data_IF_927809909259
#
_entry.id   IF_927809909259
#
_cell.length_a   1.000
_cell.length_b   1.000
_cell.length_c   1.000
_cell.angle_alpha   90.00
_cell.angle_beta   90.00
_cell.angle_gamma   90.00
#
_symmetry.space_group_name_H-M   'P 1'
#
loop_
_entity.id
_entity.type
_entity.pdbx_description
1 polymer ?
#
# COMPACT_ATOMS: atom_id res chain seq x y z
N UNK A 1 14.77 46.78 28.59
CA UNK A 1 15.29 46.21 27.94
C UNK A 1 14.84 44.99 29.27
N UNK A 2 14.10 43.56 28.80
CA UNK A 2 13.42 42.60 30.09
C UNK A 2 13.94 40.95 29.11
N UNK A 3 15.01 40.60 29.91
CA UNK A 3 15.18 39.40 29.45
C UNK A 3 14.17 38.50 30.20
N UNK A 4 13.29 37.34 29.52
CA UNK A 4 12.96 36.42 29.22
C UNK A 4 13.78 35.49 29.60
N UNK A 5 13.75 34.27 30.36
CA UNK A 5 14.28 33.52 31.10
C UNK A 5 13.79 32.36 30.78
N UNK A 6 14.22 31.49 29.35
CA UNK A 6 13.67 30.55 29.01
C UNK A 6 13.37 29.41 30.49
N UNK A 7 12.73 28.68 30.72
CA UNK A 7 12.61 27.61 31.38
C UNK A 7 12.67 25.91 30.55
N UNK A 8 14.06 25.63 31.10
CA UNK A 8 14.32 24.17 30.27
C UNK A 8 13.12 23.17 30.88
N UNK A 9 12.39 22.41 30.25
CA UNK A 9 11.75 21.13 30.81
C UNK A 9 13.07 19.89 30.88
N UNK A 10 12.54 19.27 32.40
CA UNK A 10 13.49 18.36 32.68
C UNK A 10 13.02 17.03 32.22
N UNK A 11 14.12 16.16 31.74
CA UNK A 11 13.51 14.49 30.99
C UNK A 11 12.56 14.47 31.74
N UNK A 12 11.81 13.65 30.54
CA UNK A 12 10.86 12.64 31.33
C UNK A 12 11.91 11.32 32.44
N UNK A 13 11.06 11.36 33.61
CA UNK A 13 11.79 10.48 34.45
C UNK A 13 10.91 8.70 33.83
N UNK A 14 11.95 8.01 33.81
CA UNK A 14 11.83 6.74 33.33
C UNK A 14 10.37 6.11 34.95
N UNK A 15 11.01 6.33 35.79
CA UNK A 15 10.27 6.12 36.98
C UNK A 15 8.44 6.21 36.66
N UNK A 16 8.56 7.62 35.74
CA UNK A 16 6.25 7.69 35.83
C UNK A 16 6.16 7.03 34.63
N UNK A 17 6.88 6.56 33.58
CA UNK A 17 6.21 5.83 32.83
C UNK A 17 6.44 4.06 33.30
N UNK A 18 7.26 3.82 33.77
CA UNK A 18 7.05 2.14 34.86
C UNK A 18 5.76 2.36 36.02
N UNK A 19 5.31 3.34 36.72
CA UNK A 19 4.02 3.56 37.08
C UNK A 19 2.91 3.35 36.49
N UNK A 20 2.80 4.39 35.96
CA UNK A 20 1.59 4.18 34.38
C UNK A 20 1.46 2.75 33.80
N UNK A 21 2.85 2.48 33.20
CA UNK A 21 2.58 0.84 33.07
C UNK A 21 2.17 -0.06 33.63
N UNK A 22 2.60 -0.35 34.66
CA UNK A 22 2.07 -1.56 36.39
C UNK A 22 0.36 -0.63 36.76
N UNK A 23 0.13 0.18 36.52
CA UNK A 23 -0.96 0.99 36.92
C UNK A 23 -2.12 -0.23 36.01
N UNK A 24 -1.67 -0.09 34.66
CA UNK A 24 -2.12 -0.69 33.45
C UNK A 24 -2.62 -1.68 33.25
N UNK A 25 -1.46 -2.50 33.51
CA UNK A 25 -1.34 -4.03 33.37
C UNK A 25 -2.36 -4.70 34.89
N UNK A 26 -2.00 -3.43 35.86
CA UNK A 26 -2.94 -4.29 37.22
C UNK A 26 -4.54 -4.47 37.08
N UNK A 27 -5.05 -3.14 36.61
CA UNK A 27 -6.53 -2.76 36.18
C UNK A 27 -6.75 -3.78 34.94
N UNK A 28 -5.80 -4.37 33.87
CA UNK A 28 -5.85 -5.09 33.39
C UNK A 28 -6.71 -6.68 33.76
N UNK A 29 -5.47 -6.96 34.68
CA UNK A 29 -5.63 -7.87 35.34
C UNK A 29 -7.10 -8.36 36.43
N UNK A 30 -7.39 -7.35 37.17
CA UNK A 30 -8.72 -6.95 37.44
C UNK A 30 -9.53 -7.05 36.97
N UNK A 31 -9.55 -6.42 35.91
CA UNK A 31 -10.95 -6.29 34.86
C UNK A 31 -10.78 -7.92 34.06
N UNK A 32 -9.78 -9.03 33.98
CA UNK A 32 -9.61 -9.79 33.96
C UNK A 32 -10.26 -11.23 34.58
N UNK A 33 -9.76 -10.93 36.45
CA UNK A 33 -10.44 -11.88 36.85
C UNK A 33 -12.23 -11.36 37.38
N UNK A 34 -12.77 -10.66 37.08
CA UNK A 34 -13.89 -9.91 37.25
C UNK A 34 -14.96 -10.73 36.06
N UNK A 35 -14.35 -10.81 34.95
CA UNK A 35 -15.00 -11.22 33.46
C UNK A 35 -14.93 -12.74 34.04
N UNK A 36 -14.13 -13.52 34.59
CA UNK A 36 -14.33 -14.77 34.70
C UNK A 36 -15.08 -15.33 35.86
N UNK A 37 -15.15 -14.78 37.03
CA UNK A 37 -16.14 -15.09 38.36
C UNK A 37 -17.67 -14.35 37.66
N UNK A 38 -17.44 -13.26 36.75
CA UNK A 38 -18.94 -12.87 36.02
C UNK A 38 -19.71 -14.65 35.63
N UNK A 39 -18.46 -15.11 34.44
CA UNK A 39 -18.90 -16.37 34.10
C UNK A 39 -18.65 -17.52 34.92
N UNK A 40 -18.13 -17.55 35.87
CA UNK A 40 -18.82 -18.67 36.64
C UNK A 40 -19.88 -18.34 37.38
N UNK A 41 -20.23 -16.98 38.11
CA UNK A 41 -21.47 -16.97 38.37
C UNK A 41 -22.83 -17.01 36.89
N UNK A 42 -22.53 -16.72 36.36
CA UNK A 42 -23.51 -17.46 35.51
C UNK A 42 -23.38 -18.99 34.67
N UNK A 43 -22.36 -19.55 35.10
CA UNK A 43 -22.46 -20.81 35.13
C UNK A 43 -23.61 -21.39 36.16
N UNK A 44 -23.77 -20.75 37.42
CA UNK A 44 -24.25 -21.67 38.84
C UNK A 44 -25.84 -21.37 38.60
N UNK A 45 -26.38 -20.74 37.77
CA UNK A 45 -27.82 -20.36 37.63
C UNK A 45 -28.42 -21.34 36.92
N UNK A 46 -30.14 -22.10 37.09
CA UNK A 46 -30.16 -23.11 36.51
C UNK A 46 -30.84 -22.74 35.24
N UNK A 47 -30.81 -23.50 34.02
CA UNK A 47 -30.80 -22.81 32.64
C UNK A 47 -32.86 -22.51 32.56
N UNK A 48 -32.97 -21.45 32.60
CA UNK A 48 -34.26 -20.57 31.78
C UNK A 48 -34.09 -22.05 30.42
N UNK A 49 -35.62 -22.07 30.40
CA UNK A 49 -35.57 -22.82 28.90
C UNK A 49 -35.24 -21.10 27.96
N UNK A 50 -34.01 -21.76 26.84
CA UNK A 50 -33.84 -21.23 25.72
C UNK A 50 -34.93 -20.29 24.80
N UNK A 51 -34.72 -18.81 24.67
CA UNK A 51 -35.81 -18.22 24.44
C UNK A 51 -35.72 -18.28 22.72
N UNK A 52 -36.61 -18.34 21.86
CA UNK A 52 -36.63 -18.74 20.78
C UNK A 52 -35.54 -18.15 19.85
N UNK A 53 -34.85 -18.69 19.10
CA UNK A 53 -33.76 -17.81 18.41
C UNK A 53 -33.85 -16.82 17.40
N UNK A 54 -33.55 -15.69 17.58
CA UNK A 54 -33.75 -14.73 16.95
C UNK A 54 -33.72 -14.88 14.98
N UNK A 55 -35.17 -14.37 14.57
CA UNK A 55 -34.89 -14.83 13.24
C UNK A 55 -33.80 -14.69 12.83
N UNK A 56 -33.16 -15.22 11.82
CA UNK A 56 -31.86 -14.98 10.64
C UNK A 56 -32.44 -13.58 10.17
N UNK A 57 -31.10 -12.67 10.17
CA UNK A 57 -30.99 -11.62 9.40
C UNK A 57 -30.26 -11.74 8.39
N UNK A 58 -31.27 -11.60 7.22
CA UNK A 58 -30.48 -11.80 6.28
C UNK A 58 -29.76 -10.23 5.64
N UNK A 59 -28.28 -10.53 5.80
CA UNK A 59 -27.52 -9.73 5.53
C UNK A 59 -27.64 -9.63 3.63
N UNK A 60 -28.36 -8.61 3.35
CA UNK A 60 -28.49 -8.15 1.60
C UNK A 60 -26.94 -7.87 1.68
N UNK A 61 -26.31 -9.27 1.21
CA UNK A 61 -24.34 -9.11 0.55
C UNK A 61 -24.42 -8.29 -0.71
N UNK A 62 -25.47 -8.44 -1.52
CA UNK A 62 -25.06 -7.56 -2.48
C UNK A 62 -25.66 -6.23 -2.55
N UNK A 63 -26.39 -5.67 -1.28
CA UNK A 63 -26.64 -4.15 -1.10
C UNK A 63 -25.45 -3.57 -0.73
N UNK A 64 -24.49 -4.48 0.37
CA UNK A 64 -23.36 -4.59 0.77
C UNK A 64 -22.22 -4.19 -0.35
N UNK A 65 -22.27 -5.30 -0.95
CA UNK A 65 -21.10 -5.41 -2.19
C UNK A 65 -21.29 -3.73 -2.83
N UNK A 66 -22.48 -3.31 -3.23
CA UNK A 66 -22.66 -2.47 -4.08
C UNK A 66 -22.10 -1.30 -3.46
N UNK A 67 -22.35 -1.18 -2.42
CA UNK A 67 -22.12 0.08 -1.30
C UNK A 67 -20.77 -0.03 -1.30
N UNK A 68 -19.62 -1.11 -0.67
CA UNK A 68 -18.48 -1.18 -0.77
C UNK A 68 -17.53 -0.48 -2.11
N UNK A 69 -18.53 -0.95 -3.48
CA UNK A 69 -17.77 -1.30 -4.72
C UNK A 69 -18.05 0.93 -4.71
N UNK A 70 -19.08 1.28 -4.90
CA UNK A 70 -19.14 2.61 -4.70
C UNK A 70 -18.57 3.90 -3.85
N UNK A 71 -18.36 3.35 -2.47
CA UNK A 71 -17.50 3.60 -1.81
C UNK A 71 -16.04 3.61 -2.37
N UNK A 72 -15.71 2.63 -2.54
CA UNK A 72 -14.38 2.78 -3.43
C UNK A 72 -13.69 3.38 -4.81
N UNK A 73 -15.08 3.44 -5.62
CA UNK A 73 -15.05 4.06 -7.03
C UNK A 73 -15.11 5.31 -6.59
N UNK A 74 -15.41 6.39 -5.41
CA UNK A 74 -15.54 7.33 -4.55
C UNK A 74 -14.14 7.72 -4.50
N UNK A 75 -13.67 6.63 -3.36
CA UNK A 75 -11.99 7.40 -3.02
C UNK A 75 -10.85 7.00 -3.83
N UNK A 76 -11.28 6.52 -5.08
CA UNK A 76 -10.33 6.17 -6.55
C UNK A 76 -10.17 7.19 -7.39
N UNK A 77 -11.88 8.12 -7.38
CA UNK A 77 -11.99 8.98 -8.59
C UNK A 77 -11.38 10.52 -7.95
N UNK A 78 -10.89 10.42 -6.48
CA UNK A 78 -10.20 11.95 -6.07
C UNK A 78 -9.17 11.58 -6.06
N UNK A 79 -8.33 10.48 -6.60
CA UNK A 79 -6.59 10.63 -6.52
C UNK A 79 -6.55 10.55 -8.02
N UNK A 80 -5.32 11.74 -7.98
CA UNK A 80 -4.64 11.40 -8.99
C UNK A 80 -3.61 10.34 -9.29
N UNK A 81 -3.23 10.02 -10.76
CA UNK A 81 -3.18 8.90 -11.38
C UNK A 81 -1.58 9.17 -11.70
N UNK A 82 -0.69 7.98 -11.10
CA UNK A 82 0.56 8.27 -11.67
C UNK A 82 1.02 7.24 -12.30
N UNK A 83 1.46 6.98 -13.22
CA UNK A 83 1.79 5.70 -14.35
C UNK A 83 3.34 5.49 -13.77
N UNK A 84 4.00 4.10 -13.69
CA UNK A 84 4.95 3.93 -13.99
C UNK A 84 5.58 2.87 -14.84
N UNK A 85 6.27 3.08 -15.67
CA UNK A 85 6.43 3.06 -17.11
C UNK A 85 7.64 1.90 -16.62
N UNK A 86 7.42 0.34 -17.07
CA UNK A 86 9.00 -0.33 -16.75
C UNK A 86 9.02 -1.21 -18.21
N UNK A 87 10.38 -1.27 -18.58
CA UNK A 87 11.07 -1.84 -19.75
C UNK A 87 10.80 -3.43 -19.43
N UNK A 88 10.70 -3.86 -20.71
CA UNK A 88 11.05 -5.16 -21.21
C UNK A 88 12.58 -5.40 -20.43
N UNK A 89 13.24 -4.58 -20.06
CA UNK A 89 15.00 -5.07 -19.73
C UNK A 89 14.29 -4.68 -17.90
N UNK A 90 13.33 -4.51 -17.29
CA UNK A 90 13.21 -4.57 -15.74
C UNK A 90 13.31 -3.18 -15.46
N UNK A 91 13.88 -2.47 -16.16
CA UNK A 91 13.94 -0.89 -15.91
C UNK A 91 13.11 0.32 -15.74
N UNK A 92 12.49 0.99 -14.42
CA UNK A 92 11.99 2.15 -14.69
C UNK A 92 12.56 3.41 -16.01
N UNK A 93 11.26 2.98 -17.12
CA UNK A 93 11.96 4.44 -18.31
C UNK A 93 11.02 5.53 -17.98
N UNK A 94 10.24 5.76 -17.30
CA UNK A 94 8.69 6.73 -16.81
C UNK A 94 8.04 7.02 -15.68
N UNK A 95 8.11 8.29 -15.24
CA UNK A 95 6.47 8.37 -14.28
C UNK A 95 5.84 9.45 -15.16
N UNK A 96 4.71 9.46 -15.77
CA UNK A 96 3.53 10.10 -15.53
C UNK A 96 2.75 10.43 -14.94
N UNK A 97 2.60 11.67 -14.48
CA UNK A 97 1.74 12.22 -13.35
C UNK A 97 0.67 13.74 -13.96
N UNK A 98 0.16 14.03 -14.05
CA UNK A 98 -0.96 14.91 -14.40
C UNK A 98 -0.63 15.39 -16.13
N UNK A 99 -0.54 14.60 -16.45
CA UNK A 99 0.18 15.04 -17.99
C UNK A 99 1.40 15.14 -18.21
N UNK A 100 1.57 15.47 -17.68
CA UNK A 100 3.54 15.64 -17.52
C UNK A 100 4.23 14.00 -17.58
N UNK A 101 5.24 13.71 -18.50
CA UNK A 101 6.11 12.37 -18.28
C UNK A 101 7.88 12.85 -18.01
N UNK A 102 8.18 12.01 -16.93
CA UNK A 102 9.28 12.33 -16.27
C UNK A 102 9.92 11.20 -16.61
N UNK A 103 11.14 11.05 -17.58
CA UNK A 103 12.55 10.00 -18.05
C UNK A 103 13.12 9.59 -17.14
N UNK A 104 12.93 8.21 -16.76
CA UNK A 104 13.88 7.84 -16.26
C UNK A 104 14.95 6.83 -17.22
N UNK A 105 15.97 6.11 -16.06
CA UNK A 105 16.65 4.72 -16.59
C UNK A 105 17.12 4.20 -14.98
N UNK A 106 15.86 3.66 -14.45
CA UNK A 106 16.34 2.87 -13.06
C UNK A 106 16.67 1.98 -13.32
N UNK A 107 17.27 1.14 -13.14
CA UNK A 107 17.06 -0.32 -13.30
C UNK A 107 16.72 -1.20 -12.07
N UNK A 108 15.91 -2.13 -12.28
CA UNK A 108 15.03 -2.59 -11.04
C UNK A 108 15.77 -4.11 -11.13
N UNK A 109 16.85 -4.54 -12.10
CA UNK A 109 16.71 -5.85 -11.97
C UNK A 109 18.79 -5.62 -12.02
N UNK A 110 19.18 -6.53 -11.27
CA UNK A 110 20.56 -7.42 -11.55
C UNK A 110 21.23 -8.31 -11.76
N UNK A 111 22.02 -8.79 -12.23
CA UNK A 111 21.80 -10.37 -12.26
C UNK A 111 22.87 -10.71 -11.03
N UNK A 112 22.95 -11.31 -10.76
CA UNK A 112 23.24 -12.27 -9.16
C UNK A 112 24.01 -12.83 -9.40
N UNK A 113 25.32 -12.96 -8.36
CA UNK A 113 26.51 -14.05 -8.64
C UNK A 113 26.11 -15.57 -8.31
N UNK A 114 24.84 -15.39 -7.36
CA UNK A 114 24.33 -16.48 -7.37
C UNK A 114 23.82 -17.05 -8.78
N UNK A 115 24.42 -18.51 -9.16
CA UNK A 115 24.08 -19.03 -10.23
C UNK A 115 22.52 -19.18 -10.04
N UNK A 116 21.88 -19.84 -8.96
CA UNK A 116 20.81 -20.72 -8.79
C UNK A 116 19.70 -19.31 -9.17
N UNK A 117 19.87 -18.34 -8.92
CA UNK A 117 19.31 -16.84 -8.99
C UNK A 117 19.07 -16.35 -10.44
N UNK A 118 20.10 -15.85 -11.52
CA UNK A 118 20.00 -15.97 -12.40
C UNK A 118 20.12 -13.97 -12.29
N UNK A 119 18.38 -13.63 -11.93
CA UNK A 119 18.26 -12.04 -11.61
C UNK A 119 17.67 -11.64 -10.53
N UNK A 120 18.08 -10.86 -9.65
CA UNK A 120 17.42 -10.18 -8.66
C UNK A 120 17.21 -8.94 -8.51
N UNK A 121 15.98 -8.87 -7.67
CA UNK A 121 14.78 -7.38 -7.63
C UNK A 121 15.98 -6.70 -6.99
N UNK A 122 16.21 -5.40 -7.52
CA UNK A 122 17.05 -4.47 -6.67
C UNK A 122 16.25 -3.44 -5.91
N UNK A 123 14.73 -3.64 -5.33
CA UNK A 123 14.25 -3.46 -4.72
C UNK A 123 14.08 -4.21 -3.39
N UNK A 124 14.34 -5.06 -3.42
CA UNK A 124 14.64 -6.15 -1.94
C UNK A 124 16.35 -5.87 -1.49
N UNK A 125 17.24 -5.39 -2.32
CA UNK A 125 18.24 -4.99 -1.58
C UNK A 125 18.55 -3.73 -0.75
N UNK A 126 17.59 -2.58 -1.76
CA UNK A 126 17.60 -1.00 -1.52
C UNK A 126 16.30 -0.75 -1.65
N UNK A 127 15.83 0.16 -0.38
CA UNK A 127 14.75 1.04 -0.38
C UNK A 127 14.14 1.84 -1.39
N UNK A 128 15.72 2.09 -1.85
CA UNK A 128 15.56 4.03 -2.63
C UNK A 128 15.08 3.43 -3.57
N UNK A 129 15.31 2.29 -3.97
CA UNK A 129 15.46 1.25 -5.46
C UNK A 129 13.57 0.57 -5.26
N UNK A 130 13.22 0.64 -4.58
CA UNK A 130 11.39 0.00 -4.54
C UNK A 130 10.75 1.05 -5.51
N UNK A 131 9.86 0.28 -6.12
CA UNK A 131 9.30 1.68 -7.41
C UNK A 131 8.71 2.77 -6.65
N UNK A 132 7.49 2.62 -6.03
CA UNK A 132 7.02 4.02 -5.32
C UNK A 132 7.59 4.93 -4.51
N UNK A 133 9.02 4.22 -3.96
CA UNK A 133 9.85 5.27 -3.46
C UNK A 133 10.43 5.94 -4.27
N UNK A 134 11.34 5.89 -5.70
CA UNK A 134 11.59 6.30 -6.61
C UNK A 134 10.82 6.87 -7.28
N UNK A 135 9.32 6.98 -7.11
CA UNK A 135 8.14 7.65 -7.85
C UNK A 135 7.94 8.80 -6.96
N UNK A 136 8.24 8.79 -5.63
CA UNK A 136 7.77 9.54 -4.43
C UNK A 136 8.94 10.90 -4.49
N UNK A 137 9.94 10.38 -4.71
CA UNK A 137 11.62 10.80 -4.86
C UNK A 137 11.41 12.21 -5.80
N UNK A 138 10.87 11.59 -6.96
CA UNK A 138 11.18 12.53 -8.22
C UNK A 138 10.38 13.30 -8.45
N UNK A 139 9.15 12.88 -7.73
CA UNK A 139 7.59 13.59 -7.66
C UNK A 139 7.74 14.70 -6.70
N UNK A 140 8.82 15.02 -5.67
CA UNK A 140 9.44 15.83 -4.52
C UNK A 140 8.26 15.34 -3.78
N UNK A 141 7.72 14.40 -3.20
CA UNK A 141 7.07 14.39 -2.53
C UNK A 141 6.80 13.34 -1.30
N UNK A 142 6.86 14.00 -0.24
CA UNK A 142 7.32 13.20 1.47
C UNK A 142 6.89 11.68 1.27
N UNK A 143 5.38 11.13 0.73
CA UNK A 143 4.88 9.86 0.26
C UNK A 143 3.96 9.94 -0.92
N UNK A 144 2.94 8.76 -1.03
CA UNK A 144 2.19 8.61 -2.14
C UNK A 144 0.67 8.79 -1.60
N UNK A 145 0.42 9.06 -0.58
CA UNK A 145 -0.55 8.58 0.35
C UNK A 145 -2.15 8.91 -0.78
N UNK A 146 -1.89 10.19 -1.41
CA UNK A 146 -2.97 11.22 -2.28
C UNK A 146 -3.08 10.29 -3.51
N UNK A 147 -2.10 9.90 -3.96
CA UNK A 147 -2.11 8.92 -5.65
C UNK A 147 -2.50 7.89 -5.34
N UNK A 148 -3.31 7.44 -6.86
CA UNK A 148 -3.04 5.75 -7.29
C UNK A 148 -2.13 6.18 -8.16
N UNK A 149 -1.66 4.35 -7.97
CA UNK A 149 -0.38 4.07 -8.42
C UNK A 149 -0.35 3.35 -9.70
N UNK A 150 -0.05 3.29 -10.74
CA UNK A 150 -0.32 1.98 -11.86
C UNK A 150 1.22 1.46 -12.27
N UNK A 151 1.76 0.40 -11.96
CA UNK A 151 2.99 -0.02 -12.22
C UNK A 151 2.36 -0.96 -13.62
N UNK A 152 2.81 -0.32 -14.96
CA UNK A 152 2.60 -0.46 -16.32
C UNK A 152 4.42 -1.17 -16.97
N UNK A 153 4.53 -2.39 -16.76
CA UNK A 153 5.55 -3.38 -17.54
C UNK A 153 5.29 -3.18 -19.34
N UNK A 154 6.16 -3.31 -19.92
CA UNK A 154 6.16 -3.13 -20.90
C UNK A 154 5.81 -4.45 -21.93
N UNK A 155 5.25 -6.04 -20.81
CA UNK A 155 5.75 -6.88 -21.22
C UNK A 155 4.25 -7.47 -20.74
N UNK A 156 3.68 -8.06 -21.06
CA UNK A 156 2.37 -8.99 -20.43
C UNK A 156 3.29 -9.87 -18.98
N UNK A 157 2.10 -9.84 -17.68
CA UNK A 157 2.58 -10.27 -16.49
C UNK A 157 2.87 -11.45 -16.73
N UNK A 158 2.53 -12.21 -17.77
CA UNK A 158 2.76 -14.04 -17.95
C UNK A 158 4.39 -13.82 -18.32
N UNK A 159 4.73 -12.80 -18.95
CA UNK A 159 6.56 -12.93 -19.52
C UNK A 159 7.43 -12.42 -19.02
N UNK A 160 6.84 -11.54 -17.66
CA UNK A 160 7.85 -11.05 -17.18
C UNK A 160 8.84 -12.28 -16.68
N UNK A 161 10.59 -11.53 -16.13
CA UNK A 161 11.20 -12.25 -15.55
C UNK A 161 10.95 -12.77 -14.06
N UNK A 162 10.72 -13.92 -13.53
CA UNK A 162 10.14 -13.93 -12.20
C UNK A 162 10.54 -13.39 -10.70
N UNK A 163 11.67 -12.60 -10.93
CA UNK A 163 12.17 -11.76 -9.31
C UNK A 163 11.50 -10.77 -9.71
N UNK A 164 11.61 -9.81 -11.45
CA UNK A 164 10.44 -8.65 -11.30
C UNK A 164 9.26 -8.94 -11.23
N UNK A 165 8.82 -9.60 -12.31
CA UNK A 165 7.13 -9.92 -11.30
C UNK A 165 6.88 -10.28 -9.75
N UNK A 166 7.52 -10.81 -9.21
CA UNK A 166 7.61 -11.21 -7.36
C UNK A 166 7.99 -10.11 -6.97
N UNK A 167 8.75 -9.15 -7.36
CA UNK A 167 9.26 -7.93 -6.72
C UNK A 167 8.55 -6.70 -6.42
N UNK A 168 7.76 -6.79 -8.14
CA UNK A 168 6.84 -5.68 -8.39
C UNK A 168 5.40 -5.70 -7.42
N UNK A 169 4.95 -7.14 -7.09
CA UNK A 169 3.93 -7.58 -6.54
C UNK A 169 4.57 -7.17 -4.98
N UNK A 170 5.71 -7.37 -4.32
CA UNK A 170 5.97 -7.08 -3.03
C UNK A 170 6.18 -5.54 -2.78
N UNK A 171 6.10 -5.01 -4.18
CA UNK A 171 6.57 -3.18 -3.95
C UNK A 171 5.41 -2.59 -4.19
N UNK A 172 4.39 -3.44 -4.80
CA UNK A 172 2.53 -3.39 -4.43
C UNK A 172 2.32 -2.79 -3.22
N UNK A 173 2.52 -3.87 -2.19
CA UNK A 173 2.14 -3.58 -0.83
C UNK A 173 3.13 -2.96 0.29
N UNK A 174 4.61 -3.16 -0.68
CA UNK A 174 5.14 -2.07 0.36
C UNK A 174 4.67 -0.57 -0.26
N UNK A 175 4.22 0.20 -1.35
CA UNK A 175 3.46 1.11 -1.66
C UNK A 175 2.42 1.79 -0.43
N UNK A 176 1.95 0.38 -0.27
CA UNK A 176 0.67 0.38 0.44
C UNK A 176 1.41 0.69 2.24
N UNK A 177 2.07 0.42 2.95
CA UNK A 177 2.40 -0.13 4.12
C UNK A 177 3.81 1.67 4.33
N UNK A 178 4.65 1.61 3.46
CA UNK A 178 5.67 2.60 3.55
C UNK A 178 5.58 3.74 2.80
N UNK A 179 5.12 4.07 1.85
CA UNK A 179 4.90 5.00 0.90
C UNK A 179 3.24 5.48 0.95
N UNK A 180 2.25 5.00 2.20
CA UNK A 180 0.57 5.35 1.92
C UNK A 180 -0.12 5.17 0.75
N UNK A 181 0.56 4.87 -0.06
CA UNK A 181 -0.03 5.00 -1.55
C UNK A 181 -0.85 3.64 -2.55
N UNK A 182 -1.53 3.93 -3.01
CA UNK A 182 -2.73 2.51 -3.83
C UNK A 182 -2.19 2.32 -4.58
N UNK A 183 -1.29 1.22 -5.42
CA UNK A 183 -0.61 0.54 -5.88
C UNK A 183 -1.34 -0.73 -7.00
N UNK A 184 -0.89 -0.93 -8.06
CA UNK A 184 -1.43 -2.11 -8.73
C UNK A 184 -0.86 -2.22 -9.94
N UNK A 185 -0.38 -3.15 -10.15
CA UNK A 185 0.35 -3.50 -11.68
C UNK A 185 -1.12 -3.80 -12.43
N UNK A 186 -0.80 -3.33 -13.76
CA UNK A 186 -1.90 -3.53 -14.79
C UNK A 186 -1.32 -4.39 -16.30
N UNK A 187 -1.61 -5.13 -16.43
CA UNK A 187 -1.14 -5.62 -18.05
C UNK A 187 -1.53 -4.75 -19.13
N UNK A 188 -0.31 -4.48 -20.15
CA UNK A 188 -0.49 -3.64 -21.22
C UNK A 188 -1.48 -4.19 -21.97
N UNK A 189 -2.48 -5.49 -22.27
CA UNK A 189 -3.36 -5.91 -22.76
C UNK A 189 -4.51 -5.13 -22.90
N UNK A 190 -4.77 -4.35 -21.75
CA UNK A 190 -5.66 -3.69 -20.21
C UNK A 190 -5.55 -2.29 -21.12
N UNK A 191 -4.23 -1.69 -21.26
CA UNK A 191 -4.36 -0.58 -22.47
C UNK A 191 -5.25 -0.12 -23.53
N UNK A 192 -6.70 0.72 -22.94
CA UNK A 192 -6.92 0.57 -24.51
C UNK A 192 -6.39 1.15 -25.59
N UNK A 193 -6.00 0.45 -26.68
CA UNK A 193 -4.95 0.27 -27.56
C UNK A 193 -5.22 1.83 -28.31
N UNK A 194 -4.19 3.00 -27.88
CA UNK A 194 -3.91 4.43 -28.46
C UNK A 194 -3.92 4.20 -30.17
N UNK A 195 -5.28 4.56 -30.94
CA UNK A 195 -4.82 4.02 -32.14
C UNK A 195 -4.10 4.23 -32.71
N UNK A 196 -3.42 3.82 -33.86
CA UNK A 196 -1.72 4.04 -34.42
C UNK A 196 -1.72 5.31 -34.76
N UNK A 197 -1.15 6.04 -34.39
CA UNK A 197 -0.54 7.31 -35.45
C UNK A 197 -0.56 6.96 -36.73
N UNK A 198 -1.25 7.06 -37.60
CA UNK A 198 -1.63 7.22 -39.19
C UNK A 198 -0.13 8.36 -39.58
N UNK A 199 0.62 7.35 -39.78
CA UNK A 199 1.97 7.76 -40.24
C UNK A 199 1.62 8.07 -41.69
N UNK A 200 1.40 9.54 -42.02
CA UNK A 200 1.11 9.74 -43.40
C UNK A 200 2.40 9.95 -44.15
N UNK A 201 2.97 8.99 -44.94
CA UNK A 201 3.62 8.81 -46.51
C UNK A 201 3.95 10.28 -46.66
N UNK A 202 4.51 10.52 -46.82
CA UNK A 202 5.11 12.33 -47.94
C UNK A 202 4.82 11.60 -49.42
N UNK A 203 4.32 12.36 -50.00
CA UNK A 203 4.04 12.22 -51.52
C UNK A 203 5.25 12.34 -52.03
N UNK A 204 5.27 11.00 -52.76
CA UNK A 204 6.52 10.90 -53.82
C UNK A 204 6.33 11.75 -55.05
N UNK A 205 7.33 12.34 -55.39
CA UNK A 205 6.97 13.93 -56.53
C UNK A 205 7.75 13.23 -57.41
N UNK A 206 7.27 12.77 -58.93
CA UNK A 206 7.39 12.89 -60.37
C UNK A 206 9.16 12.54 -60.47
#
# INVERSE_FOLDING_TARGET
MTRRARRRQPPPDLTSLFDVLFIVIFAALIRAAAVQQAAAAQAAKPPAPPPPPPPPVKLESSALQARALADLDKQLAGRPTIILRISDAGSLTAIEAAGNTLPLDTPLLEHSPDPDIGLAYLGDRSAELRVCRVAAVHLNVPDLSRYLVIIAPAQHIADLPEALYGGLNRDVERCLFEQKGLAVIVDPSLEPNAAPTVTSSPPSTP
#
